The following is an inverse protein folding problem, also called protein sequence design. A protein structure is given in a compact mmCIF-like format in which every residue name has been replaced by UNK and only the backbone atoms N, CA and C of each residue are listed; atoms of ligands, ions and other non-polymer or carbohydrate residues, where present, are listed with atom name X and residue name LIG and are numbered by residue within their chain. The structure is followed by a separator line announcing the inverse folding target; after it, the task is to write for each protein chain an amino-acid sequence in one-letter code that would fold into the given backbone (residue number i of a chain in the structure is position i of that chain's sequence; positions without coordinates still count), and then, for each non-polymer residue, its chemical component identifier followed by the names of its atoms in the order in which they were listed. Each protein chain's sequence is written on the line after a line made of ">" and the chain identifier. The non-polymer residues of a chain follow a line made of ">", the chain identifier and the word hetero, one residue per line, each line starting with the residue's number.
data_IF_866973188182
#
_entry.id   IF_866973188182
#
_cell.length_a   1.000
_cell.length_b   1.000
_cell.length_c   1.000
_cell.angle_alpha   90.00
_cell.angle_beta   90.00
_cell.angle_gamma   90.00
#
_symmetry.space_group_name_H-M   'P 1'
#
loop_
_entity.id
_entity.type
_entity.pdbx_description
1 polymer ?
#
# COMPACT_ATOMS: atom_id res chain seq x y z
N UNK A 1 -5.00 16.31 4.45
CA UNK A 1 -4.96 14.39 4.59
C UNK A 1 -4.34 14.04 3.04
N UNK A 2 -3.72 13.55 3.03
CA UNK A 2 -3.28 12.59 1.52
C UNK A 2 -4.44 11.87 0.80
N UNK A 3 -4.99 11.72 -0.03
CA UNK A 3 -5.74 10.53 -0.89
C UNK A 3 -4.31 9.71 -1.69
N UNK A 4 -4.31 8.53 -1.62
CA UNK A 4 -3.37 8.05 -2.41
C UNK A 4 -4.61 6.92 -3.16
N UNK A 5 -4.17 7.10 -4.49
CA UNK A 5 -4.63 5.91 -4.91
C UNK A 5 -3.89 4.62 -4.58
N UNK A 6 -4.55 3.94 -5.04
CA UNK A 6 -4.20 2.24 -5.28
C UNK A 6 -4.34 1.46 -6.68
N UNK A 7 -3.17 0.52 -6.61
CA UNK A 7 -3.22 -0.28 -7.68
C UNK A 7 -3.00 -1.68 -7.40
N UNK A 8 -3.59 -2.54 -7.64
CA UNK A 8 -3.30 -3.97 -7.66
C UNK A 8 -2.64 -4.60 -8.94
N UNK A 9 -1.74 -5.10 -9.46
CA UNK A 9 -1.22 -5.60 -10.22
C UNK A 9 -0.81 -7.37 -10.25
N UNK A 10 -1.55 -7.74 -10.68
CA UNK A 10 -1.99 -9.50 -11.04
C UNK A 10 -1.52 -9.87 -12.72
N UNK A 11 -1.11 -10.80 -12.95
CA UNK A 11 -0.68 -10.47 -14.31
C UNK A 11 -0.86 -9.82 -15.61
N UNK A 12 0.17 -8.54 -15.03
CA UNK A 12 0.09 -7.73 -16.11
C UNK A 12 -1.08 -6.78 -16.33
N UNK A 13 -1.72 -6.73 -15.47
CA UNK A 13 -3.18 -6.12 -15.32
C UNK A 13 -3.60 -5.34 -14.03
N UNK A 14 -4.26 -4.32 -13.74
CA UNK A 14 -4.77 -3.91 -12.66
C UNK A 14 -5.89 -4.41 -11.97
N UNK A 15 -5.99 -5.02 -11.13
CA UNK A 15 -7.43 -5.78 -10.65
C UNK A 15 -8.17 -5.77 -9.50
N UNK A 16 -9.72 -5.74 -9.40
CA UNK A 16 -10.25 -5.35 -8.07
C UNK A 16 -10.04 -6.26 -6.93
N UNK A 17 -9.10 -5.89 -6.10
CA UNK A 17 -9.23 -6.51 -4.79
C UNK A 17 -10.76 -6.76 -3.92
N UNK A 18 -10.89 -7.48 -3.09
CA UNK A 18 -11.82 -7.90 -2.57
C UNK A 18 -11.29 -9.11 -1.64
N UNK A 19 -11.73 -8.48 -0.29
CA UNK A 19 -11.62 -9.07 1.12
C UNK A 19 -10.27 -9.75 1.16
N UNK A 20 -9.40 -9.71 0.43
CA UNK A 20 -8.00 -10.08 0.53
C UNK A 20 -7.68 -11.46 -0.21
N UNK A 21 -8.94 -11.75 -0.88
CA UNK A 21 -8.84 -13.23 -1.29
C UNK A 21 -8.44 -12.68 -3.22
N UNK A 22 -6.93 -13.20 -3.11
CA UNK A 22 -6.41 -12.28 -4.00
C UNK A 22 -6.32 -13.67 -5.28
N UNK A 23 -6.81 -14.51 -5.09
CA UNK A 23 -7.08 -15.94 -6.46
C UNK A 23 -8.28 -15.41 -6.67
N UNK A 24 -8.86 -15.10 -6.79
CA UNK A 24 -10.62 -14.68 -6.95
C UNK A 24 -10.33 -13.32 -7.66
N UNK A 25 -9.13 -12.70 -7.66
CA UNK A 25 -8.98 -10.84 -8.27
C UNK A 25 -9.54 -11.02 -9.89
N UNK A 26 -10.32 -10.05 -10.02
CA UNK A 26 -10.30 -10.09 -11.86
C UNK A 26 -10.06 -8.40 -12.28
N UNK A 27 -9.98 -8.36 -13.37
CA UNK A 27 -9.21 -7.05 -13.86
C UNK A 27 -10.34 -6.13 -13.85
N UNK A 28 -9.72 -4.75 -13.18
CA UNK A 28 -10.35 -3.53 -12.98
C UNK A 28 -11.67 -3.34 -14.02
N UNK A 29 -12.92 -2.89 -13.76
CA UNK A 29 -13.71 -2.78 -14.83
C UNK A 29 -14.11 -1.08 -14.03
N UNK A 30 -13.77 0.16 -14.45
CA UNK A 30 -13.85 1.35 -14.29
C UNK A 30 -14.74 2.27 -15.06
N UNK A 31 -15.60 3.37 -14.21
CA UNK A 31 -15.78 4.57 -15.40
C UNK A 31 -14.18 5.06 -15.93
N UNK A 32 -13.42 5.18 -15.46
CA UNK A 32 -12.39 5.85 -15.82
C UNK A 32 -11.61 5.37 -16.73
N UNK A 33 -11.57 4.05 -17.03
CA UNK A 33 -11.40 3.55 -18.45
C UNK A 33 -11.73 1.77 -18.46
N UNK A 34 -11.76 1.65 -19.97
CA UNK A 34 -12.14 0.44 -20.35
C UNK A 34 -10.96 -0.56 -20.51
N UNK A 35 -9.77 -0.23 -20.00
CA UNK A 35 -8.33 -0.53 -19.99
C UNK A 35 -8.24 -1.57 -18.53
N UNK A 36 -7.15 -2.47 -18.38
CA UNK A 36 -7.31 -2.69 -17.46
C UNK A 36 -5.40 -2.34 -17.19
N UNK A 37 -5.22 -2.49 -18.35
CA UNK A 37 -4.07 -1.84 -18.54
C UNK A 37 -3.37 -0.68 -17.50
N UNK A 38 -1.86 -0.80 -16.92
CA UNK A 38 -1.02 -0.35 -15.25
C UNK A 38 -1.39 0.93 -16.00
N UNK A 39 -0.97 1.13 -17.24
CA UNK A 39 0.02 2.66 -17.69
C UNK A 39 -1.46 3.73 -17.99
N UNK A 40 -2.31 2.82 -18.78
CA UNK A 40 -3.80 3.60 -19.03
C UNK A 40 -4.44 3.90 -17.76
N UNK A 41 -4.44 3.13 -16.54
CA UNK A 41 -5.19 3.53 -15.67
C UNK A 41 -4.60 4.44 -14.57
N UNK A 42 -3.26 5.12 -14.65
CA UNK A 42 -2.52 6.21 -14.29
C UNK A 42 -2.40 6.88 -14.68
N UNK A 43 -2.76 6.88 -16.27
CA UNK A 43 -2.80 8.34 -16.93
C UNK A 43 -4.69 8.88 -16.92
N UNK A 44 -5.57 8.17 -16.69
CA UNK A 44 -6.48 8.16 -16.14
C UNK A 44 -7.23 9.14 -14.74
N UNK A 45 -6.06 8.33 -14.01
CA UNK A 45 -5.85 8.61 -12.48
C UNK A 45 -5.81 10.23 -12.64
N UNK A 46 -4.21 10.07 -13.22
CA UNK A 46 -3.47 11.35 -13.41
C UNK A 46 -4.85 12.61 -14.06
N UNK A 47 -5.12 12.56 -15.01
CA UNK A 47 -6.24 13.32 -15.96
C UNK A 47 -7.31 13.88 -14.73
N UNK A 48 -7.44 12.72 -14.25
CA UNK A 48 -8.48 13.47 -12.62
C UNK A 48 -8.48 14.44 -11.98
N UNK A 49 -6.99 14.02 -11.51
CA UNK A 49 -6.51 14.65 -10.65
C UNK A 49 -5.12 14.52 -10.25
N UNK A 50 -4.36 15.79 -10.26
CA UNK A 50 -2.66 15.89 -10.07
C UNK A 50 -2.31 14.72 -8.53
N UNK A 51 -2.50 13.46 -8.32
CA UNK A 51 -1.96 12.64 -7.79
C UNK A 51 -0.80 13.24 -7.61
N UNK A 52 0.31 12.87 -6.41
CA UNK A 52 1.38 13.15 -5.88
C UNK A 52 1.71 11.63 -5.37
N UNK A 53 1.32 11.07 -5.06
CA UNK A 53 0.99 9.59 -4.19
C UNK A 53 0.51 8.81 -4.98
N UNK A 54 1.07 7.31 -5.56
CA UNK A 54 0.62 6.15 -6.09
C UNK A 54 1.22 4.73 -4.97
N UNK A 55 0.27 4.04 -4.52
CA UNK A 55 0.53 3.02 -4.06
C UNK A 55 0.13 1.43 -5.06
N UNK A 56 1.25 0.92 -5.07
CA UNK A 56 0.85 -0.29 -6.27
C UNK A 56 1.19 -1.19 -5.22
N UNK A 57 0.56 -2.49 -4.96
CA UNK A 57 0.85 -3.58 -4.67
C UNK A 57 0.61 -4.56 -5.73
N UNK A 58 2.24 -5.03 -5.96
CA UNK A 58 2.77 -5.93 -6.81
C UNK A 58 2.55 -7.48 -6.54
N UNK A 59 1.07 -7.78 -6.72
CA UNK A 59 0.48 -9.38 -6.46
C UNK A 59 1.70 -10.12 -6.69
N UNK A 60 1.72 -10.50 -7.98
CA UNK A 60 2.87 -11.56 -8.17
C UNK A 60 4.31 -11.74 -7.56
N UNK A 61 4.67 -10.89 -7.28
CA UNK A 61 5.55 -10.66 -6.63
C UNK A 61 5.73 -10.91 -5.19
N UNK A 62 4.55 -10.47 -4.37
CA UNK A 62 4.11 -10.83 -3.05
C UNK A 62 3.87 -12.83 -2.97
N UNK A 63 3.12 -12.72 -4.08
CA UNK A 63 2.69 -14.65 -4.32
C UNK A 63 3.98 -15.36 -4.60
N UNK A 64 5.15 -14.42 -5.45
CA UNK A 64 6.20 -15.39 -5.73
C UNK A 64 6.00 -16.37 -7.34
N UNK A 65 4.92 -15.09 -7.90
CA UNK A 65 4.65 -15.67 -9.31
C UNK A 65 5.07 -14.78 -10.48
N UNK A 66 5.96 -13.82 -10.23
CA UNK A 66 6.68 -13.03 -10.84
C UNK A 66 6.60 -11.78 -10.39
N UNK A 67 6.67 -10.50 -11.38
CA UNK A 67 6.35 -9.33 -11.19
C UNK A 67 6.64 -8.22 -12.01
N UNK A 68 6.28 -6.83 -11.87
CA UNK A 68 5.90 -5.90 -12.28
C UNK A 68 6.57 -4.99 -12.74
N UNK A 69 7.68 -4.77 -12.95
CA UNK A 69 8.86 -4.03 -12.90
C UNK A 69 8.99 -3.60 -13.85
N UNK A 70 8.69 -3.94 -15.10
CA UNK A 70 8.85 -3.09 -16.31
C UNK A 70 7.43 -2.22 -16.16
N UNK A 71 6.60 -2.59 -16.23
CA UNK A 71 5.16 -1.34 -15.63
C UNK A 71 5.26 -0.76 -14.98
N UNK A 72 5.51 -0.59 -13.75
CA UNK A 72 5.84 0.09 -12.98
C UNK A 72 6.99 0.90 -13.61
N UNK A 73 8.28 0.72 -14.15
CA UNK A 73 9.42 1.59 -14.50
C UNK A 73 8.91 2.21 -15.71
N UNK A 74 7.56 1.86 -16.55
CA UNK A 74 7.26 2.35 -17.58
C UNK A 74 6.04 3.65 -17.02
N UNK A 75 5.53 3.46 -15.72
CA UNK A 75 4.67 4.70 -15.24
C UNK A 75 5.52 5.66 -14.72
N UNK A 76 7.21 5.10 -13.79
CA UNK A 76 7.68 6.06 -13.26
C UNK A 76 8.36 7.22 -14.68
N UNK A 77 8.74 6.39 -15.47
CA UNK A 77 9.45 7.16 -17.30
C UNK A 77 8.01 8.58 -17.44
N UNK A 78 6.90 7.55 -17.39
CA UNK A 78 5.81 8.90 -17.91
C UNK A 78 5.37 9.57 -16.71
N UNK A 79 5.47 9.44 -15.46
CA UNK A 79 5.45 10.21 -14.57
C UNK A 79 6.31 10.38 -13.35
N UNK A 80 7.35 11.27 -13.93
CA UNK A 80 8.53 11.54 -13.04
C UNK A 80 8.53 12.18 -11.56
N UNK A 81 7.27 12.51 -11.15
CA UNK A 81 6.65 13.49 -10.31
C UNK A 81 6.27 12.66 -9.00
N UNK A 82 5.34 11.29 -9.71
CA UNK A 82 4.56 10.49 -9.07
C UNK A 82 5.46 9.87 -8.21
N UNK A 83 5.41 10.01 -6.71
CA UNK A 83 6.32 9.17 -5.94
C UNK A 83 5.20 7.77 -6.10
N UNK A 84 5.77 6.72 -6.44
CA UNK A 84 5.29 5.12 -6.20
C UNK A 84 5.65 4.59 -5.17
N UNK A 85 4.95 4.26 -4.27
CA UNK A 85 4.62 3.12 -2.90
C UNK A 85 4.74 2.34 -3.39
N UNK A 86 5.91 1.49 -3.49
CA UNK A 86 5.85 -0.40 -4.20
C UNK A 86 5.36 -1.70 -3.02
N UNK A 87 4.92 -2.30 -2.37
CA UNK A 87 4.78 -3.19 -2.24
C UNK A 87 4.41 -4.48 -2.86
N UNK A 88 5.85 -5.02 -2.65
CA UNK A 88 5.97 -6.13 -3.86
C UNK A 88 6.62 -7.71 -2.80
N UNK A 89 5.93 -7.33 -1.96
CA UNK A 89 6.31 -8.76 -0.95
C UNK A 89 7.97 -8.97 -0.16
N UNK A 90 8.42 -7.94 0.13
CA UNK A 90 10.15 -7.67 0.19
C UNK A 90 9.90 -8.40 1.45
N UNK A 91 11.17 -9.60 1.12
CA UNK A 91 11.39 -10.35 2.17
C UNK A 91 12.76 -10.51 2.51
N UNK A 92 13.53 -9.83 1.33
CA UNK A 92 15.40 -9.95 1.86
C UNK A 92 15.89 -8.28 1.23
N UNK A 93 16.40 -8.15 1.82
CA UNK A 93 17.69 -6.79 1.26
C UNK A 93 18.05 -6.83 -0.33
N UNK A 94 18.25 -7.75 -0.84
CA UNK A 94 18.64 -8.33 -2.08
C UNK A 94 17.61 -7.99 -2.98
N UNK A 95 16.38 -8.01 -2.68
CA UNK A 95 15.08 -7.72 -3.68
C UNK A 95 14.73 -6.05 -3.35
N UNK A 96 15.11 -5.51 -2.45
CA UNK A 96 15.40 -4.13 -2.29
C UNK A 96 15.93 -3.64 -3.04
N UNK A 97 17.23 -3.66 -3.16
CA UNK A 97 18.79 -3.51 -3.97
C UNK A 97 18.28 -3.23 -5.60
N UNK A 98 17.18 -4.58 -6.36
CA UNK A 98 16.92 -4.03 -7.52
C UNK A 98 16.26 -2.55 -7.99
N UNK A 99 15.74 -1.97 -6.55
CA UNK A 99 14.96 -0.93 -7.02
C UNK A 99 15.64 0.07 -6.71
N UNK A 100 17.32 0.16 -6.32
CA UNK A 100 17.84 1.66 -5.25
C UNK A 100 17.99 2.39 -6.68
N UNK A 101 18.14 2.26 -8.15
CA UNK A 101 18.29 3.40 -9.09
C UNK A 101 17.05 3.45 -9.44
N UNK A 102 16.01 3.03 -9.02
CA UNK A 102 14.46 3.99 -9.20
C UNK A 102 13.82 5.30 -8.29
N UNK A 103 13.14 5.67 -8.47
CA UNK A 103 12.31 6.71 -7.75
C UNK A 103 11.07 6.16 -6.64
N UNK A 104 11.13 5.00 -6.83
CA UNK A 104 10.21 3.96 -5.88
C UNK A 104 10.53 3.83 -4.41
N UNK A 105 9.25 4.31 -3.86
CA UNK A 105 9.65 4.44 -2.11
C UNK A 105 9.00 2.47 -2.02
N UNK A 106 9.88 2.20 -1.30
CA UNK A 106 9.69 0.79 -0.92
C UNK A 106 8.36 0.77 0.74
N UNK A 107 7.33 -0.51 0.41
CA UNK A 107 6.71 -0.28 1.08
C UNK A 107 7.02 -1.95 1.75
N UNK A 108 7.47 -1.50 3.09
CA UNK A 108 7.28 -2.95 3.75
C UNK A 108 6.15 -3.64 4.35
N UNK A 109 5.52 -4.73 4.26
CA UNK A 109 4.35 -5.44 4.16
C UNK A 109 4.67 -5.94 5.26
N UNK A 110 3.96 -5.73 6.83
CA UNK A 110 4.23 -6.68 7.41
C UNK A 110 4.10 -8.53 7.85
N UNK A 111 3.04 -8.67 6.54
CA UNK A 111 2.27 -9.83 6.19
C UNK A 111 3.55 -10.84 5.48
N UNK A 112 4.68 -10.08 5.01
CA UNK A 112 5.85 -10.63 4.36
C UNK A 112 7.16 -10.74 5.02
N UNK A 113 7.11 -10.06 6.21
CA UNK A 113 8.02 -10.69 7.11
C UNK A 113 8.31 -11.64 7.67
N UNK A 114 9.41 -12.02 7.56
CA UNK A 114 9.74 -13.39 8.09
C UNK A 114 10.31 -13.20 9.75
N UNK A 115 11.53 -12.39 9.69
CA UNK A 115 11.48 -11.83 11.16
C UNK A 115 11.33 -10.44 11.30
N UNK A 116 12.23 -10.23 12.66
CA UNK A 116 12.93 -8.48 12.59
C UNK A 116 14.03 -8.37 12.28
N UNK A 117 15.19 -9.25 12.23
CA UNK A 117 16.15 -9.59 11.86
C UNK A 117 16.28 -9.11 10.61
N UNK A 118 15.49 -10.14 9.61
CA UNK A 118 15.29 -9.65 8.04
C UNK A 118 14.38 -8.08 8.20
N UNK A 119 13.86 -8.17 8.74
CA UNK A 119 13.22 -6.34 8.80
C UNK A 119 14.56 -5.41 9.07
N UNK A 120 14.73 -5.35 9.79
CA UNK A 120 15.82 -4.60 9.90
C UNK A 120 17.31 -4.44 9.11
N UNK A 121 17.73 -5.99 8.53
CA UNK A 121 17.96 -5.89 7.34
C UNK A 121 17.98 -4.88 6.04
N UNK A 122 16.41 -5.00 5.90
CA UNK A 122 15.67 -4.37 4.94
C UNK A 122 15.91 -2.80 5.09
N UNK A 123 15.40 -2.62 6.31
CA UNK A 123 15.11 -1.03 6.52
C UNK A 123 17.33 -0.60 6.27
N UNK A 124 17.75 -1.35 6.78
CA UNK A 124 19.02 -0.75 6.16
C UNK A 124 19.40 -0.36 4.67
N UNK A 125 18.84 -1.41 3.99
CA UNK A 125 19.08 -1.36 2.48
C UNK A 125 18.11 -0.30 1.81
N UNK A 126 17.21 0.06 2.46
CA UNK A 126 16.77 1.35 1.97
C UNK A 126 17.56 2.77 1.75
N UNK A 127 17.58 3.32 0.84
CA UNK A 127 18.38 4.68 0.92
C UNK A 127 17.14 5.39 0.71
N UNK A 128 16.14 5.26 0.91
CA UNK A 128 15.15 6.58 1.85
C UNK A 128 14.52 5.56 2.35
N UNK A 129 14.04 6.30 3.91
CA UNK A 129 13.04 5.89 4.54
C UNK A 129 11.86 5.17 4.12
N UNK A 130 11.57 3.78 4.42
CA UNK A 130 10.68 2.77 4.15
C UNK A 130 9.50 3.33 4.80
N UNK A 131 8.25 3.06 4.08
CA UNK A 131 6.73 2.72 4.92
C UNK A 131 6.59 1.34 5.43
N UNK A 132 6.02 1.03 6.52
CA UNK A 132 5.87 -0.17 7.36
C UNK A 132 4.07 -0.15 6.80
N UNK A 133 3.93 -1.46 6.08
CA UNK A 133 2.48 -1.51 6.24
C UNK A 133 2.01 -2.77 7.71
N UNK A 134 1.47 -2.23 8.02
CA UNK A 134 1.13 -3.26 9.74
C UNK A 134 0.00 -3.76 9.12
N UNK A 135 -0.37 -4.72 8.57
CA UNK A 135 -1.07 -5.57 7.95
C UNK A 135 -2.11 -6.38 8.58
N UNK A 136 -3.78 -5.99 9.02
CA UNK A 136 -4.78 -6.68 9.77
C UNK A 136 -5.24 -7.48 8.98
N UNK A 137 -5.69 -9.11 9.75
CA UNK A 137 -7.15 -9.94 8.82
C UNK A 137 -7.49 -10.11 9.95
N UNK A 138 -9.11 -9.63 9.83
CA UNK A 138 -10.23 -10.24 11.12
C UNK A 138 -9.72 -9.79 12.23
N UNK A 139 -9.26 -8.92 12.63
CA UNK A 139 -8.27 -8.41 14.00
C UNK A 139 -7.17 -8.60 14.41
N UNK A 140 -6.71 -9.54 13.62
CA UNK A 140 -5.45 -10.28 13.82
C UNK A 140 -4.51 -9.74 12.89
N UNK A 141 -3.10 -9.20 13.63
CA UNK A 141 -1.91 -8.63 13.04
C UNK A 141 -0.90 -10.08 12.20
N UNK A 142 -0.63 -9.67 11.00
CA UNK A 142 0.18 -10.67 10.33
C UNK A 142 1.79 -10.15 10.20
N UNK A 143 2.09 -10.89 11.16
CA UNK A 143 3.67 -10.04 11.16
C UNK A 143 4.76 -10.89 12.03
N UNK A 144 5.75 -10.45 12.28
CA UNK A 144 6.42 -11.00 13.56
C UNK A 144 6.13 -10.10 14.65
N UNK A 145 5.96 -10.47 15.60
CA UNK A 145 4.74 -10.03 16.86
C UNK A 145 5.82 -9.09 17.52
N UNK A 146 7.19 -9.20 17.70
CA UNK A 146 7.35 -8.22 18.29
C UNK A 146 7.37 -6.74 17.49
N UNK A 147 7.55 -6.55 16.19
CA UNK A 147 7.40 -5.37 15.42
C UNK A 147 6.05 -4.91 15.88
N UNK A 148 4.59 -5.39 16.08
CA UNK A 148 3.44 -4.82 17.01
C UNK A 148 3.85 -4.20 18.15
N UNK A 149 4.69 -5.37 18.88
CA UNK A 149 5.07 -4.85 20.27
C UNK A 149 6.07 -3.92 21.05
N UNK A 150 6.37 -3.39 19.75
CA UNK A 150 7.82 -2.58 19.70
C UNK A 150 7.85 -1.09 19.13
N UNK A 151 6.92 -0.25 18.81
CA UNK A 151 6.90 0.76 18.07
C UNK A 151 8.06 1.92 17.68
N UNK A 152 9.33 1.40 18.64
CA UNK A 152 10.50 1.87 18.17
C UNK A 152 10.95 1.52 16.93
N UNK A 153 10.82 0.24 16.86
CA UNK A 153 11.20 -0.51 15.13
C UNK A 153 10.30 0.22 13.98
N UNK A 154 9.49 1.36 14.37
CA UNK A 154 8.76 1.82 13.00
C UNK A 154 9.29 2.43 12.94
N UNK A 155 9.53 2.75 11.15
CA UNK A 155 9.43 4.04 10.53
C UNK A 155 8.42 5.26 10.61
N UNK A 156 8.77 6.58 10.55
CA UNK A 156 7.91 7.65 10.75
C UNK A 156 6.70 7.36 10.35
N UNK A 157 6.25 7.02 8.72
CA UNK A 157 5.13 6.97 8.14
C UNK A 157 4.87 4.68 8.17
N UNK A 158 3.40 4.68 8.51
CA UNK A 158 3.47 3.78 8.76
C UNK A 158 1.47 3.73 8.21
N UNK A 159 1.34 2.55 7.40
CA UNK A 159 0.05 2.20 6.88
C UNK A 159 -0.25 1.04 7.73
N UNK A 160 -1.97 1.51 7.94
CA UNK A 160 -2.42 0.49 9.02
C UNK A 160 -3.75 -0.12 8.16
N UNK A 161 -3.43 -1.37 7.55
CA UNK A 161 -4.01 -1.99 6.44
C UNK A 161 -4.72 -3.05 7.00
N UNK A 162 -6.50 -3.01 6.82
CA UNK A 162 -7.11 -4.18 7.08
C UNK A 162 -7.21 -4.84 5.81
N UNK A 163 -7.26 -5.77 5.64
CA UNK A 163 -7.06 -6.46 4.56
C UNK A 163 -8.43 -7.27 4.23
N UNK A 164 -8.85 -7.95 5.33
CA UNK A 164 -10.45 -8.19 5.10
C UNK A 164 -11.54 -7.22 5.03
N UNK A 165 -11.48 -6.03 4.84
CA UNK A 165 -11.72 -4.52 4.67
C UNK A 165 -11.77 -3.63 3.33
N UNK A 166 -10.64 -4.61 2.83
CA UNK A 166 -9.90 -4.16 1.14
C UNK A 166 -11.50 -4.51 0.79
N UNK A 167 -12.11 -3.35 -0.42
CA UNK A 167 -12.71 -3.33 -1.37
C UNK A 167 -14.49 -3.82 -1.17
N UNK A 168 -14.65 -3.80 0.73
CA UNK A 168 -15.71 -4.10 1.16
C UNK A 168 -16.67 -3.69 1.26
N UNK A 169 -16.28 -1.78 1.06
CA UNK A 169 -16.96 -0.71 1.55
C UNK A 169 -17.72 -0.64 3.05
N UNK A 170 -16.73 -1.18 3.77
CA UNK A 170 -17.96 -1.26 5.34
C UNK A 170 -17.32 0.09 6.02
N UNK A 171 -16.30 0.65 5.44
CA UNK A 171 -15.77 2.28 6.32
C UNK A 171 -14.10 1.59 6.46
N UNK A 172 -13.53 2.54 6.99
CA UNK A 172 -12.35 2.25 7.39
C UNK A 172 -12.40 1.37 8.76
N UNK A 173 -11.58 0.74 9.54
CA UNK A 173 -11.64 0.35 10.57
C UNK A 173 -11.07 1.08 11.93
N UNK A 174 -11.54 1.92 12.02
CA UNK A 174 -11.37 3.34 12.89
C UNK A 174 -10.61 2.63 14.80
N UNK A 175 -11.18 1.62 14.90
CA UNK A 175 -10.99 0.63 16.11
C UNK A 175 -9.25 0.54 15.98
N UNK A 176 -8.66 0.09 15.15
CA UNK A 176 -7.60 -0.74 14.56
C UNK A 176 -6.68 0.43 14.55
N UNK A 177 -7.02 1.56 13.87
CA UNK A 177 -6.12 2.99 13.72
C UNK A 177 -6.05 3.50 15.08
N UNK A 178 -6.97 3.89 15.77
CA UNK A 178 -6.42 4.31 17.47
C UNK A 178 -5.92 3.22 18.31
N UNK A 179 -5.95 2.02 17.97
CA UNK A 179 -5.09 1.55 19.07
C UNK A 179 -3.64 1.66 18.54
N UNK A 180 -3.01 2.04 16.88
CA UNK A 180 -1.80 1.79 16.46
C UNK A 180 -1.53 2.97 16.67
N UNK A 181 -2.70 4.35 16.56
CA UNK A 181 -2.44 6.06 17.02
C UNK A 181 -1.99 5.90 18.67
N UNK A 182 -2.40 5.28 19.64
CA UNK A 182 -2.09 5.09 20.77
C UNK A 182 -0.79 4.64 21.47
N UNK A 183 -0.24 3.65 20.11
CA UNK A 183 0.95 3.07 20.71
C UNK A 183 2.02 4.03 19.70
N UNK A 184 1.61 4.57 19.21
CA UNK A 184 2.78 5.88 18.52
C UNK A 184 2.02 6.63 17.79
N UNK A 185 1.82 7.63 18.40
CA UNK A 185 1.19 9.08 18.42
C UNK A 185 2.23 9.86 17.38
N UNK A 186 3.39 10.02 17.00
CA UNK A 186 4.22 10.60 16.40
C UNK A 186 4.45 10.15 14.81
N UNK A 187 3.90 9.13 14.59
CA UNK A 187 4.14 8.57 12.89
C UNK A 187 3.24 9.12 12.48
N UNK A 188 3.41 9.07 10.96
CA UNK A 188 2.10 9.79 10.13
C UNK A 188 1.59 8.27 9.79
N UNK A 189 0.23 8.66 10.59
CA UNK A 189 -0.42 7.38 9.90
C UNK A 189 -1.29 7.23 9.09
N UNK A 190 -1.46 6.43 7.93
CA UNK A 190 -2.34 6.14 7.10
C UNK A 190 -3.42 4.96 7.13
N UNK A 191 -4.37 5.29 6.70
CA UNK A 191 -5.85 4.07 6.78
C UNK A 191 -5.59 3.69 5.27
N UNK A 192 -6.12 1.80 5.40
CA UNK A 192 -5.80 1.38 4.33
C UNK A 192 -7.23 0.16 4.38
N UNK A 193 -7.98 0.18 4.07
CA UNK A 193 -9.24 -1.05 3.68
C UNK A 193 -10.30 -0.59 4.19
N UNK A 194 -12.34 -0.58 3.09
CA UNK A 194 -12.94 -0.19 3.75
C UNK A 194 -13.38 1.15 3.27
N UNK A 195 -12.39 2.04 3.05
CA UNK A 195 -12.86 3.46 2.58
C UNK A 195 -14.12 3.66 1.63
N UNK A 196 -14.87 4.36 1.37
CA UNK A 196 -15.47 4.04 0.05
C UNK A 196 -16.15 5.81 0.35
N UNK A 197 -16.02 6.84 0.88
CA UNK A 197 -16.81 7.87 0.66
C UNK A 197 -16.17 9.01 1.50
N UNK A 198 -16.71 10.34 0.85
CA UNK A 198 -15.70 11.64 1.59
C UNK A 198 -16.22 11.85 3.14
N UNK A 199 -17.10 11.09 3.08
CA UNK A 199 -17.53 10.85 5.11
C UNK A 199 -16.67 10.44 5.62
N UNK A 200 -15.94 8.84 4.76
CA UNK A 200 -15.20 8.25 5.66
C UNK A 200 -13.71 9.26 5.91
N UNK A 201 -13.38 9.97 5.01
CA UNK A 201 -12.47 10.80 4.81
C UNK A 201 -12.97 11.58 5.22
N UNK A 202 -13.56 12.68 5.73
CA UNK A 202 -13.89 13.47 6.81
C UNK A 202 -13.65 12.96 7.95
N UNK A 203 -14.01 12.16 8.56
CA UNK A 203 -13.79 11.38 9.70
C UNK A 203 -12.06 10.92 9.53
N UNK A 204 -11.12 10.59 8.83
CA UNK A 204 -10.07 10.29 8.84
C UNK A 204 -9.41 11.56 9.43
N UNK A 205 -9.84 12.90 8.78
CA UNK A 205 -9.26 13.82 8.81
C UNK A 205 -9.35 14.94 10.24
N UNK A 206 -10.61 14.14 10.70
CA UNK A 206 -11.05 15.04 11.85
C UNK A 206 -10.82 13.90 13.36
N UNK A 207 -9.72 13.37 12.78
CA UNK A 207 -9.12 12.50 13.71
C UNK A 207 -7.76 12.10 13.51
N UNK A 208 -7.03 13.30 12.32
CA UNK A 208 -5.41 13.92 12.68
C UNK A 208 -5.10 12.32 11.85
N UNK A 209 -5.37 11.81 11.15
CA UNK A 209 -4.76 10.70 10.23
C UNK A 209 -3.95 11.15 8.97
N UNK A 210 -2.62 11.07 8.80
CA UNK A 210 -2.24 11.64 7.40
C UNK A 210 -3.02 11.10 6.25
N UNK A 211 -3.15 10.28 5.66
CA UNK A 211 -3.77 10.08 3.99
C UNK A 211 -4.74 9.03 4.49
N UNK A 212 -5.15 8.10 3.10
CA UNK A 212 -5.44 7.47 3.05
C UNK A 212 -5.37 6.71 1.37
N UNK A 213 -5.25 5.40 1.59
CA UNK A 213 -5.32 4.58 0.79
C UNK A 213 -6.69 4.36 0.18
N UNK A 214 -6.70 4.63 -1.49
CA UNK A 214 -7.91 4.17 -1.72
C UNK A 214 -8.05 3.50 -3.23
N UNK A 215 -8.89 1.85 -3.67
CA UNK A 215 -8.94 1.49 -4.60
C UNK A 215 -9.78 1.70 -5.54
N UNK A 216 -11.23 1.40 -4.30
CA UNK A 216 -12.47 1.17 -5.17
C UNK A 216 -13.59 2.53 -4.85
N UNK A 217 -13.14 3.02 -4.29
CA UNK A 217 -13.82 4.71 -4.07
C UNK A 217 -13.57 6.00 -5.16
N UNK A 218 -12.70 5.45 -6.18
CA UNK A 218 -11.95 6.15 -7.11
C UNK A 218 -12.57 5.93 -8.33
#
# INVERSE_FOLDING_TARGET
>A
MNIIPVLDLKAGQVVHAKHGDRQNYLPIQSALSHSSEPLIIVKALQSLYPFKYLYIADLDAIQGNGNHAAEIKNIQKDFPDLEIWLDAGFKTSEAIEAWQNSKVRIVLGSESLVSIDSYKAMLNACRTTPILSLDFKFGHFLGPEPLINDPQLWPNEVIVMTLDQVGSQSGPDLTQLKAIKNLWSVAAIYAAGGIRSVDDLNTLKAKNYTGALIASAL
#
